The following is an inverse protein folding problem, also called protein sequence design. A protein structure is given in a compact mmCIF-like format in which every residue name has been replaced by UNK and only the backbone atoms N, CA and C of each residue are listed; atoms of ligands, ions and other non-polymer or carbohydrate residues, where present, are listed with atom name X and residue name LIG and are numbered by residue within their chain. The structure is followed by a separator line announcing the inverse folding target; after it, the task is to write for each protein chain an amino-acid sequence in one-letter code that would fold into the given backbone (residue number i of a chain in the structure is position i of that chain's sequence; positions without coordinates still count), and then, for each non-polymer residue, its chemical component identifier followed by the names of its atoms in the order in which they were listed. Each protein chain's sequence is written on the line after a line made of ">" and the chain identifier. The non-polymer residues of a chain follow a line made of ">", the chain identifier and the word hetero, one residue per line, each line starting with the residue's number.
data_IF_228686014875
#
_entry.id   IF_228686014875
#
_cell.length_a   1.000
_cell.length_b   1.000
_cell.length_c   1.000
_cell.angle_alpha   90.00
_cell.angle_beta   90.00
_cell.angle_gamma   90.00
#
_symmetry.space_group_name_H-M   'P 1'
#
loop_
_entity.id
_entity.type
_entity.pdbx_description
1 polymer ?
#
# COMPACT_ATOMS: atom_id res chain seq x y z
N UNK A 1 -34.14 -30.78 1.88
CA UNK A 1 -32.51 -30.49 1.74
C UNK A 1 -31.81 -31.05 0.39
N UNK A 2 -32.81 -31.72 -0.25
CA UNK A 2 -32.76 -31.93 -1.99
C UNK A 2 -33.86 -31.52 -2.57
N UNK A 3 -33.52 -30.71 -3.37
CA UNK A 3 -34.59 -30.06 -4.73
C UNK A 3 -34.66 -30.92 -5.98
N UNK A 4 -35.78 -30.98 -6.74
CA UNK A 4 -35.93 -31.72 -7.70
C UNK A 4 -35.93 -31.07 -8.88
N UNK A 5 -35.36 -31.25 -10.35
CA UNK A 5 -35.89 -30.12 -11.13
C UNK A 5 -37.54 -30.68 -11.56
N UNK A 6 -38.21 -29.79 -11.87
CA UNK A 6 -39.35 -29.73 -12.40
C UNK A 6 -39.84 -30.98 -13.84
N UNK A 7 -38.39 -30.74 -14.37
CA UNK A 7 -38.46 -31.22 -15.97
C UNK A 7 -37.23 -32.47 -15.78
N UNK A 8 -37.17 -33.20 -15.18
CA UNK A 8 -36.20 -34.19 -14.79
C UNK A 8 -35.89 -34.97 -13.22
N UNK A 9 -36.57 -36.38 -13.27
CA UNK A 9 -36.56 -36.76 -11.96
C UNK A 9 -34.70 -37.47 -11.13
N UNK A 10 -33.73 -37.03 -12.21
CA UNK A 10 -32.68 -37.56 -12.31
C UNK A 10 -31.62 -36.47 -12.05
N UNK A 11 -32.26 -35.03 -12.38
CA UNK A 11 -32.02 -33.42 -11.69
C UNK A 11 -31.88 -33.56 -10.71
N UNK A 12 -31.11 -33.29 -9.48
CA UNK A 12 -31.12 -32.78 -7.99
C UNK A 12 -30.08 -31.87 -7.81
N UNK A 13 -30.45 -31.15 -6.60
CA UNK A 13 -29.57 -30.01 -6.36
C UNK A 13 -30.09 -29.65 -5.12
N UNK A 14 -28.79 -29.83 -3.84
CA UNK A 14 -28.88 -29.05 -2.76
C UNK A 14 -29.75 -28.18 -2.73
N UNK A 15 -30.83 -27.48 -1.64
CA UNK A 15 -31.72 -26.87 -1.37
C UNK A 15 -31.06 -25.47 -0.72
N UNK A 16 -29.81 -25.50 -0.35
CA UNK A 16 -29.16 -24.49 0.49
C UNK A 16 -27.79 -24.50 -0.23
N UNK A 17 -27.34 -23.57 -0.60
CA UNK A 17 -25.38 -23.03 -1.07
C UNK A 17 -24.58 -23.55 -0.02
N UNK A 18 -25.07 -23.65 1.64
CA UNK A 18 -24.35 -24.37 2.23
C UNK A 18 -23.98 -25.70 2.88
N UNK A 19 -25.21 -26.78 1.73
CA UNK A 19 -24.69 -27.80 1.80
C UNK A 19 -24.27 -28.46 0.64
N UNK A 20 -24.25 -27.48 -0.47
CA UNK A 20 -23.26 -27.64 -1.62
C UNK A 20 -21.90 -27.25 -1.30
N UNK A 21 -21.28 -26.38 -0.79
CA UNK A 21 -20.01 -26.03 -0.21
C UNK A 21 -19.13 -27.12 1.08
N UNK A 22 -20.46 -27.84 1.64
CA UNK A 22 -20.10 -28.77 3.10
C UNK A 22 -19.69 -30.27 1.75
N UNK A 23 -20.61 -30.39 0.91
CA UNK A 23 -20.65 -32.16 -0.16
C UNK A 23 -18.98 -31.61 -1.00
N UNK A 24 -19.08 -30.58 -1.68
CA UNK A 24 -17.77 -30.17 -2.17
C UNK A 24 -16.29 -30.42 -1.33
N UNK A 25 -16.60 -29.92 -0.47
CA UNK A 25 -15.20 -29.97 0.86
C UNK A 25 -14.85 -31.30 1.36
N UNK A 26 -15.75 -32.08 1.59
CA UNK A 26 -15.59 -33.50 1.65
C UNK A 26 -15.21 -34.25 0.48
N UNK A 27 -16.08 -34.34 -0.49
CA UNK A 27 -15.74 -34.40 -1.84
C UNK A 27 -13.68 -34.37 -2.28
N UNK A 28 -13.47 -32.73 -2.13
CA UNK A 28 -12.33 -32.50 -2.54
C UNK A 28 -11.43 -33.29 -1.65
N UNK A 29 -11.53 -33.72 -0.11
CA UNK A 29 -11.17 -34.02 0.63
C UNK A 29 -11.07 -35.73 0.37
N UNK A 30 -11.94 -36.07 0.13
CA UNK A 30 -11.92 -37.68 -0.53
C UNK A 30 -10.84 -37.65 -2.10
N UNK A 31 -11.30 -36.79 -2.91
CA UNK A 31 -10.13 -36.99 -4.01
C UNK A 31 -9.24 -36.84 -3.98
N UNK A 32 -8.53 -35.99 -2.54
CA UNK A 32 -7.08 -35.71 -1.90
C UNK A 32 -6.32 -36.70 -2.06
N UNK A 33 -7.19 -37.41 -0.67
CA UNK A 33 -7.40 -38.92 -0.50
C UNK A 33 -6.12 -40.24 -1.12
N UNK A 34 -7.51 -40.37 -2.69
CA UNK A 34 -7.10 -41.09 -3.80
C UNK A 34 -6.02 -40.88 -4.78
N UNK A 35 -5.78 -39.67 -4.51
CA UNK A 35 -4.62 -39.43 -5.37
C UNK A 35 -3.46 -38.55 -4.60
N UNK A 36 -3.43 -39.34 -3.54
CA UNK A 36 -2.27 -38.78 -2.67
C UNK A 36 -0.67 -38.66 -3.16
N UNK A 37 -0.70 -39.15 -4.10
CA UNK A 37 0.62 -39.47 -4.67
C UNK A 37 0.98 -38.59 -5.74
N UNK A 38 -0.65 -38.07 -6.42
CA UNK A 38 -0.37 -37.57 -7.57
C UNK A 38 -1.13 -36.20 -7.91
N UNK A 39 -0.29 -34.69 -7.46
CA UNK A 39 -0.94 -33.17 -7.41
C UNK A 39 -1.85 -33.62 -8.36
N UNK A 40 -0.84 -33.71 -9.83
CA UNK A 40 -1.23 -33.72 -11.41
C UNK A 40 -2.91 -34.54 -11.37
N UNK A 41 -2.90 -35.73 -10.85
CA UNK A 41 -4.08 -35.99 -10.89
C UNK A 41 -5.52 -35.71 -10.46
N UNK A 42 -4.85 -35.16 -8.97
CA UNK A 42 -5.97 -34.51 -8.10
C UNK A 42 -6.08 -33.18 -8.77
N UNK A 43 -5.54 -32.66 -9.70
CA UNK A 43 -5.92 -31.40 -9.62
C UNK A 43 -6.65 -31.29 -11.09
N UNK A 44 -6.38 -32.52 -12.26
CA UNK A 44 -7.31 -32.91 -13.31
C UNK A 44 -8.43 -33.20 -12.59
N UNK A 45 -8.94 -33.80 -11.47
CA UNK A 45 -10.40 -34.78 -10.84
C UNK A 45 -10.75 -33.49 -10.36
N UNK A 46 -10.10 -32.43 -9.79
CA UNK A 46 -10.88 -31.14 -9.22
C UNK A 46 -11.56 -30.65 -10.06
N UNK A 47 -10.84 -30.11 -11.10
CA UNK A 47 -11.46 -29.56 -12.41
C UNK A 47 -11.24 -27.82 -12.04
N UNK A 48 -12.24 -27.08 -12.86
CA UNK A 48 -11.93 -26.02 -12.82
C UNK A 48 -13.15 -25.18 -12.54
N UNK A 49 -14.40 -25.87 -12.16
CA UNK A 49 -15.35 -25.01 -11.98
C UNK A 49 -15.84 -24.19 -10.87
N UNK A 50 -15.95 -22.99 -10.80
CA UNK A 50 -16.07 -22.00 -9.82
C UNK A 50 -16.26 -22.28 -8.21
N UNK A 51 -17.37 -22.90 -8.01
CA UNK A 51 -18.11 -23.10 -6.90
C UNK A 51 -16.99 -24.05 -6.19
N UNK A 52 -16.46 -25.14 -7.26
CA UNK A 52 -15.17 -26.45 -6.85
C UNK A 52 -13.68 -25.32 -6.72
N UNK A 53 -13.53 -24.69 -7.36
CA UNK A 53 -12.31 -23.49 -6.93
C UNK A 53 -12.38 -23.16 -5.78
N UNK A 54 -13.41 -22.43 -5.27
CA UNK A 54 -13.98 -21.61 -3.51
C UNK A 54 -13.57 -22.32 -2.89
N UNK A 55 -14.54 -23.95 -2.96
CA UNK A 55 -14.14 -24.78 -2.10
C UNK A 55 -12.59 -25.50 -1.77
N UNK A 56 -11.82 -25.65 -3.15
CA UNK A 56 -10.77 -26.09 -3.08
C UNK A 56 -9.52 -24.79 -2.33
N UNK A 57 -9.94 -23.49 -2.60
CA UNK A 57 -9.31 -22.79 -1.72
C UNK A 57 -9.89 -22.55 -0.29
N UNK A 58 -11.16 -22.76 0.00
CA UNK A 58 -11.37 -22.84 2.02
C UNK A 58 -10.60 -24.24 2.58
N UNK A 59 -10.72 -25.38 1.34
CA UNK A 59 -10.14 -26.52 1.56
C UNK A 59 -8.41 -26.54 1.78
N UNK A 60 -7.72 -25.50 1.33
CA UNK A 60 -6.33 -25.76 1.73
C UNK A 60 -6.34 -24.29 2.60
N UNK A 61 -7.11 -23.54 3.09
CA UNK A 61 -6.60 -22.74 4.08
C UNK A 61 -6.84 -23.63 5.50
N UNK A 62 -8.07 -24.41 5.49
CA UNK A 62 -8.29 -25.09 6.59
C UNK A 62 -7.12 -26.43 7.14
N UNK A 63 -6.38 -27.01 5.80
CA UNK A 63 -5.53 -27.48 6.21
C UNK A 63 -4.11 -26.86 6.59
N UNK A 64 -3.86 -25.73 6.39
CA UNK A 64 -2.99 -24.66 6.56
C UNK A 64 -3.08 -24.72 8.25
N UNK A 65 -4.48 -24.42 8.60
CA UNK A 65 -4.71 -24.36 10.09
C UNK A 65 -4.15 -25.77 11.13
N UNK A 66 -4.77 -26.71 10.33
CA UNK A 66 -4.96 -28.36 10.88
C UNK A 66 -3.56 -29.25 10.85
N UNK A 67 -2.60 -28.97 9.89
CA UNK A 67 -1.63 -29.65 9.23
C UNK A 67 -0.68 -28.55 8.93
N UNK A 68 0.03 -27.83 9.13
CA UNK A 68 1.10 -26.92 9.47
C UNK A 68 2.23 -28.28 8.25
N UNK A 69 2.34 -29.49 8.61
CA UNK A 69 3.59 -29.74 7.66
C UNK A 69 2.79 -30.60 6.53
N UNK A 70 1.27 -31.13 6.46
CA UNK A 70 1.28 -31.57 5.55
C UNK A 70 0.86 -30.33 3.73
N UNK A 71 0.16 -29.20 4.86
CA UNK A 71 0.28 -27.52 3.81
C UNK A 71 1.68 -27.37 3.52
N UNK A 72 2.86 -27.67 4.09
CA UNK A 72 4.27 -27.51 3.60
C UNK A 72 5.04 -28.46 2.41
N UNK A 73 4.41 -29.59 2.71
CA UNK A 73 4.58 -30.62 1.42
C UNK A 73 4.02 -30.24 0.41
N UNK A 74 2.31 -29.83 0.41
CA UNK A 74 1.21 -29.62 -0.56
C UNK A 74 2.00 -28.57 -1.53
N UNK A 75 2.69 -27.37 -0.43
CA UNK A 75 3.14 -26.04 -1.03
C UNK A 75 4.38 -26.39 -2.14
N UNK A 76 5.73 -27.32 -1.53
CA UNK A 76 6.30 -27.83 -2.33
C UNK A 76 6.30 -28.47 -3.66
N UNK A 77 5.13 -29.40 -3.58
CA UNK A 77 4.97 -30.35 -4.56
C UNK A 77 4.09 -29.05 -5.66
N UNK A 78 3.17 -28.09 -4.95
CA UNK A 78 2.49 -27.29 -6.02
C UNK A 78 3.32 -26.69 -6.71
N UNK A 79 4.22 -25.63 -6.33
CA UNK A 79 5.03 -24.83 -6.48
C UNK A 79 6.62 -25.68 -7.54
N UNK A 80 6.26 -26.69 -7.32
CA UNK A 80 8.08 -27.37 -8.14
C UNK A 80 7.32 -27.83 -9.38
N UNK A 81 6.07 -28.03 -9.38
CA UNK A 81 5.67 -28.83 -10.49
C UNK A 81 5.30 -27.91 -11.70
N UNK A 82 5.90 -27.80 -12.82
CA UNK A 82 5.53 -27.18 -14.13
C UNK A 82 4.77 -27.48 -14.64
N UNK A 83 4.36 -28.60 -14.47
CA UNK A 83 3.21 -28.94 -15.54
C UNK A 83 1.58 -28.56 -14.98
N UNK A 84 1.77 -28.30 -14.01
CA UNK A 84 0.39 -28.12 -13.11
C UNK A 84 -0.31 -26.56 -14.12
N UNK A 85 -1.42 -26.22 -13.80
CA UNK A 85 -1.84 -25.05 -14.70
C UNK A 85 -1.88 -23.87 -13.27
N UNK A 86 -1.47 -22.95 -13.90
CA UNK A 86 -1.06 -21.40 -13.25
C UNK A 86 -2.29 -21.23 -11.80
N UNK A 87 -3.48 -21.69 -12.68
CA UNK A 87 -4.76 -21.14 -11.84
C UNK A 87 -4.67 -22.28 -10.18
N UNK A 88 -4.41 -23.20 -10.64
CA UNK A 88 -3.95 -24.15 -9.58
C UNK A 88 -3.42 -23.66 -8.37
N UNK A 89 -2.25 -23.25 -9.21
CA UNK A 89 -0.95 -22.97 -8.40
C UNK A 89 -1.61 -21.41 -7.76
N UNK A 90 -1.60 -20.68 -8.21
CA UNK A 90 -2.41 -19.33 -7.34
C UNK A 90 -3.35 -19.73 -6.56
N UNK A 91 -4.61 -20.78 -6.82
CA UNK A 91 -5.75 -20.46 -5.79
C UNK A 91 -5.07 -21.68 -4.36
N UNK A 92 -3.99 -21.90 -4.56
CA UNK A 92 -3.13 -22.11 -3.71
C UNK A 92 -2.34 -21.59 -2.46
N UNK A 93 -1.88 -20.72 -3.48
CA UNK A 93 -1.04 -19.58 -3.00
C UNK A 93 -1.52 -18.50 -2.03
N UNK A 94 -3.14 -18.21 -2.87
CA UNK A 94 -4.27 -16.96 -2.07
C UNK A 94 -4.58 -18.31 -0.61
N UNK A 95 -4.66 -19.15 -1.19
CA UNK A 95 -5.32 -19.32 -0.05
C UNK A 95 -4.29 -19.77 1.64
N UNK A 96 -3.19 -19.68 0.94
CA UNK A 96 -2.22 -19.71 1.99
C UNK A 96 -2.15 -18.49 2.33
N UNK A 97 -2.26 -17.29 1.51
CA UNK A 97 -1.83 -16.08 1.92
C UNK A 97 -3.15 -15.16 2.67
N UNK A 98 -4.52 -15.88 2.78
CA UNK A 98 -5.69 -15.63 3.30
C UNK A 98 -5.82 -16.25 4.75
N UNK A 99 -4.98 -17.07 5.01
CA UNK A 99 -4.79 -18.25 6.15
C UNK A 99 -4.86 -16.99 7.30
N UNK A 100 -4.99 -17.42 8.69
CA UNK A 100 -4.40 -16.74 10.10
C UNK A 100 -3.25 -17.12 10.27
N UNK A 101 -2.82 -18.21 9.55
CA UNK A 101 -1.12 -18.80 9.92
C UNK A 101 -0.27 -18.29 8.41
N UNK A 102 -0.79 -17.56 7.60
CA UNK A 102 0.12 -17.13 6.50
C UNK A 102 1.27 -16.21 7.09
N UNK A 103 1.49 -15.34 8.17
CA UNK A 103 2.55 -14.87 8.41
C UNK A 103 3.64 -15.88 8.96
N UNK A 104 3.60 -17.07 9.98
CA UNK A 104 4.68 -18.31 9.95
C UNK A 104 5.04 -19.05 8.76
N UNK A 105 3.71 -18.96 7.56
CA UNK A 105 4.29 -20.16 6.23
C UNK A 105 4.93 -19.20 5.43
N UNK A 106 4.91 -17.86 5.15
CA UNK A 106 5.77 -16.97 4.57
C UNK A 106 7.38 -16.88 5.20
N UNK A 107 7.52 -16.95 6.72
CA UNK A 107 8.91 -16.24 7.02
C UNK A 107 9.36 -17.53 6.72
N UNK A 108 8.62 -19.33 7.21
CA UNK A 108 9.56 -20.17 7.04
C UNK A 108 9.56 -20.66 5.57
N UNK A 109 9.26 -20.41 4.44
CA UNK A 109 9.38 -20.58 3.25
C UNK A 109 10.31 -19.17 2.97
N UNK A 110 10.65 -18.37 3.39
CA UNK A 110 11.36 -17.54 2.62
C UNK A 110 12.92 -17.82 1.85
N UNK A 111 13.35 -18.32 2.29
CA UNK A 111 14.24 -19.00 1.13
C UNK A 111 13.92 -19.31 -0.19
N UNK A 112 12.87 -20.27 0.08
CA UNK A 112 12.43 -20.75 -1.34
C UNK A 112 11.62 -19.59 -2.05
N UNK A 113 10.81 -18.53 -1.53
CA UNK A 113 10.59 -17.20 -2.27
C UNK A 113 11.49 -16.49 -3.00
N UNK A 114 12.82 -16.70 -2.62
CA UNK A 114 13.60 -15.75 -3.30
C UNK A 114 14.56 -16.51 -3.74
N UNK A 115 14.52 -17.55 -4.40
CA UNK A 115 15.07 -18.40 -5.14
C UNK A 115 14.88 -18.30 -6.56
N UNK A 116 15.39 -18.34 -7.44
CA UNK A 116 15.32 -18.62 -8.87
C UNK A 116 14.60 -17.01 -9.46
N UNK A 117 15.83 -15.91 -8.67
CA UNK A 117 15.71 -14.70 -9.02
C UNK A 117 14.28 -14.10 -8.36
N UNK A 118 14.07 -14.64 -7.42
CA UNK A 118 12.62 -14.77 -6.47
C UNK A 118 10.79 -14.07 -7.31
N UNK A 119 11.23 -15.10 -8.39
CA UNK A 119 9.91 -15.44 -9.50
C UNK A 119 8.37 -15.74 -8.63
N UNK A 120 8.83 -16.72 -7.58
CA UNK A 120 8.05 -17.23 -6.69
C UNK A 120 7.25 -15.75 -5.85
N UNK A 121 8.07 -14.78 -5.37
CA UNK A 121 7.90 -14.03 -4.65
C UNK A 121 6.89 -13.05 -5.51
N UNK A 122 7.62 -12.80 -6.51
CA UNK A 122 6.81 -11.76 -7.44
C UNK A 122 5.40 -12.00 -7.77
N UNK A 123 5.42 -12.98 -8.39
CA UNK A 123 3.75 -13.70 -8.05
C UNK A 123 3.15 -13.76 -6.19
N UNK A 124 3.62 -14.14 -5.73
CA UNK A 124 3.20 -13.59 -4.04
C UNK A 124 2.58 -12.22 -3.90
N UNK A 125 3.70 -11.34 -4.21
CA UNK A 125 3.31 -10.09 -4.44
C UNK A 125 2.02 -9.38 -5.00
N UNK A 126 2.28 -10.00 -6.06
CA UNK A 126 0.34 -9.92 -6.96
C UNK A 126 -0.31 -10.46 -6.22
N UNK A 127 -0.38 -11.54 -6.09
CA UNK A 127 -1.48 -12.48 -5.96
C UNK A 127 -1.87 -11.36 -4.55
N UNK A 128 -1.00 -11.14 -3.27
CA UNK A 128 -1.29 -10.62 -2.36
C UNK A 128 -2.48 -9.13 -2.48
N UNK A 129 -1.86 -8.09 -3.53
CA UNK A 129 -2.06 -6.90 -3.88
C UNK A 129 -3.59 -7.48 -4.60
N UNK A 130 -4.47 -8.44 -5.11
CA UNK A 130 -5.13 -8.70 -5.94
C UNK A 130 -6.53 -9.56 -4.35
N UNK A 131 -6.16 -10.35 -3.81
CA UNK A 131 -6.72 -11.89 -3.26
C UNK A 131 -7.18 -11.20 -1.45
N UNK A 132 -5.89 -10.39 -0.91
CA UNK A 132 -5.89 -10.15 0.42
C UNK A 132 -6.22 -8.73 0.60
N UNK A 133 -7.55 -8.37 -0.13
CA UNK A 133 -8.03 -6.88 -0.02
C UNK A 133 -9.28 -6.94 0.35
N UNK A 134 -9.62 -5.99 1.41
CA UNK A 134 -11.10 -6.11 1.60
C UNK A 134 -11.56 -4.58 1.31
N UNK A 135 -12.99 -4.95 1.14
CA UNK A 135 -13.84 -3.28 0.44
C UNK A 135 -14.50 -2.42 1.61
N UNK A 136 -14.49 -1.33 1.81
CA UNK A 136 -15.10 -0.59 2.76
C UNK A 136 -15.69 0.38 1.79
N UNK A 137 -17.09 0.58 2.27
CA UNK A 137 -17.85 2.13 2.18
C UNK A 137 -17.34 3.63 2.61
N UNK A 138 -17.01 4.20 2.24
CA UNK A 138 -16.35 5.43 3.04
C UNK A 138 -16.78 6.21 3.41
N UNK A 139 -18.52 6.38 2.40
CA UNK A 139 -19.86 6.80 2.77
C UNK A 139 -21.14 6.36 3.38
N UNK A 140 -21.31 6.71 4.49
CA UNK A 140 -22.65 6.70 4.80
C UNK A 140 -23.28 6.10 3.69
N UNK A 141 -24.38 4.65 4.07
CA UNK A 141 -25.34 4.33 3.47
C UNK A 141 -26.15 5.01 2.63
N UNK A 142 -26.16 6.30 2.84
CA UNK A 142 -27.46 7.40 2.18
C UNK A 142 -27.33 8.27 1.20
N UNK A 143 -25.98 8.53 0.77
CA UNK A 143 -25.76 8.75 -0.67
C UNK A 143 -25.80 7.24 -1.93
N UNK A 144 -26.24 7.72 -2.91
CA UNK A 144 -26.21 6.64 -3.95
C UNK A 144 -25.04 6.39 -4.66
N UNK A 145 -23.37 7.31 -3.85
CA UNK A 145 -22.77 6.54 -4.52
C UNK A 145 -21.67 6.34 -3.67
N UNK A 146 -21.47 5.46 -3.12
CA UNK A 146 -20.55 4.66 -2.56
C UNK A 146 -19.51 4.35 -2.98
N UNK A 147 -18.17 5.25 -2.75
CA UNK A 147 -17.15 5.27 -3.46
C UNK A 147 -16.53 3.62 -2.47
N UNK A 148 -16.72 2.26 -3.05
CA UNK A 148 -15.72 1.61 -2.91
C UNK A 148 -14.40 1.48 -2.84
N UNK A 149 -13.81 2.02 -1.24
CA UNK A 149 -12.04 1.30 -1.26
C UNK A 149 -12.04 0.60 -1.07
N UNK A 150 -10.46 0.07 -1.47
CA UNK A 150 -10.08 -1.01 -1.27
C UNK A 150 -8.81 -1.38 0.04
N UNK A 151 -8.98 -1.73 0.98
CA UNK A 151 -7.76 -1.70 1.95
C UNK A 151 -6.91 -3.00 1.82
N UNK A 152 -5.73 -3.21 2.27
CA UNK A 152 -4.93 -4.56 2.86
C UNK A 152 -5.78 -5.05 3.96
N UNK A 153 -6.12 -6.35 3.92
CA UNK A 153 -6.76 -7.13 4.85
C UNK A 153 -5.39 -8.68 4.77
N UNK A 154 -5.64 -8.95 6.13
CA UNK A 154 -5.05 -9.82 7.11
C UNK A 154 -3.17 -10.20 6.99
N UNK A 155 -2.78 -11.07 7.70
CA UNK A 155 -1.54 -11.02 8.45
C UNK A 155 -0.55 -10.80 7.35
N UNK A 156 -0.74 -11.54 5.98
CA UNK A 156 0.36 -11.90 4.81
C UNK A 156 0.89 -10.34 4.48
N UNK A 157 0.49 -8.99 4.49
CA UNK A 157 0.62 -8.18 4.28
C UNK A 157 2.15 -7.81 4.97
N UNK A 158 1.86 -7.78 6.43
CA UNK A 158 2.86 -7.19 6.69
C UNK A 158 4.04 -8.16 6.78
N UNK A 159 3.70 -9.85 6.64
CA UNK A 159 4.91 -10.65 6.35
C UNK A 159 5.61 -10.18 5.21
N UNK A 160 5.01 -10.02 4.17
CA UNK A 160 5.66 -9.71 3.08
C UNK A 160 6.44 -8.49 2.82
N UNK A 161 6.00 -7.43 3.22
CA UNK A 161 6.53 -6.23 3.25
C UNK A 161 7.72 -6.00 4.32
N UNK A 162 7.87 -7.19 5.35
CA UNK A 162 9.25 -7.15 6.05
C UNK A 162 10.10 -8.14 5.38
N UNK A 163 9.61 -9.31 4.96
CA UNK A 163 10.39 -9.74 3.77
C UNK A 163 11.20 -9.48 2.57
N UNK A 164 10.48 -8.26 1.89
CA UNK A 164 10.74 -7.30 0.96
C UNK A 164 11.95 -6.35 1.97
N UNK A 165 11.79 -6.10 2.59
CA UNK A 165 12.52 -4.89 3.42
C UNK A 165 14.00 -5.54 3.54
N UNK A 166 13.86 -6.78 4.33
CA UNK A 166 15.07 -7.39 4.93
C UNK A 166 16.00 -8.01 3.71
N UNK A 167 15.45 -7.82 2.09
CA UNK A 167 16.14 -8.26 0.88
C UNK A 167 16.25 -7.51 0.11
N UNK A 168 15.79 -5.95 0.96
CA UNK A 168 15.81 -4.57 -0.30
C UNK A 168 17.42 -4.96 -1.62
N UNK A 169 18.36 -5.15 -0.78
CA UNK A 169 19.93 -4.88 -2.03
C UNK A 169 19.76 -6.25 -2.81
N UNK A 170 19.04 -7.19 -2.96
CA UNK A 170 18.77 -7.84 -3.85
C UNK A 170 17.86 -7.60 -5.51
N UNK A 171 16.96 -6.61 -4.90
CA UNK A 171 16.00 -6.13 -5.97
C UNK A 171 16.95 -5.65 -7.24
N UNK A 172 16.36 -6.00 -8.18
CA UNK A 172 16.94 -5.27 -9.30
C UNK A 172 15.85 -3.64 -9.67
N UNK A 173 16.11 -2.82 -10.77
CA UNK A 173 15.65 -1.82 -11.39
C UNK A 173 13.70 -2.18 -11.81
N UNK A 174 13.89 -3.70 -12.31
CA UNK A 174 12.23 -4.25 -13.00
C UNK A 174 11.53 -4.67 -11.90
N UNK A 175 11.43 -4.02 -10.72
CA UNK A 175 10.93 -4.83 -9.22
C UNK A 175 10.45 -3.59 -9.23
N UNK A 176 10.99 -2.22 -9.44
CA UNK A 176 10.44 -1.06 -8.66
C UNK A 176 8.91 -1.05 -9.01
N UNK A 177 8.73 -0.88 -10.15
CA UNK A 177 7.09 -0.81 -10.33
C UNK A 177 6.22 -1.76 -9.32
N UNK A 178 6.81 -3.16 -9.38
CA UNK A 178 5.87 -4.39 -8.01
C UNK A 178 5.79 -3.54 -7.40
N UNK A 179 6.86 -3.43 -6.52
CA UNK A 179 7.21 -3.01 -5.12
C UNK A 179 6.22 -1.19 -5.00
N UNK A 180 6.44 -0.46 -5.90
CA UNK A 180 5.69 0.85 -5.83
C UNK A 180 4.22 0.45 -5.72
N UNK A 181 3.46 -0.47 -5.82
CA UNK A 181 2.24 -1.19 -6.30
C UNK A 181 1.90 -1.58 -5.75
N UNK A 182 2.54 -2.06 -4.61
CA UNK A 182 3.09 -3.25 -3.26
C UNK A 182 2.87 -1.93 -1.80
N UNK A 183 3.49 -1.03 -1.81
CA UNK A 183 3.20 0.20 -0.75
C UNK A 183 2.01 1.27 -0.96
N UNK A 184 1.82 1.41 -2.40
CA UNK A 184 0.62 2.10 -2.80
C UNK A 184 -0.38 1.44 -2.63
N UNK A 185 -0.98 0.08 -2.36
CA UNK A 185 -2.05 -0.52 -1.80
C UNK A 185 -2.27 -0.93 -0.67
N UNK A 186 -0.91 -1.00 0.35
CA UNK A 186 -0.39 -0.91 1.89
C UNK A 186 -1.33 0.02 2.18
N UNK A 187 -0.66 1.47 1.68
CA UNK A 187 -1.12 2.89 1.78
C UNK A 187 -2.58 3.13 1.63
N UNK A 188 -3.19 2.38 0.67
CA UNK A 188 -4.68 2.50 1.18
C UNK A 188 -5.29 2.46 2.42
N UNK A 189 -4.97 1.29 3.17
CA UNK A 189 -5.10 1.07 4.26
C UNK A 189 -5.22 2.58 5.26
N UNK A 190 -4.06 3.27 5.13
CA UNK A 190 -4.03 4.48 5.96
C UNK A 190 -4.98 4.96 6.06
N UNK A 191 -5.64 5.58 7.18
CA UNK A 191 -6.85 6.50 7.81
C UNK A 191 -6.21 7.03 9.30
N UNK A 192 -7.27 8.17 9.12
CA UNK A 192 -7.90 8.59 10.32
C UNK A 192 -7.72 7.49 11.71
N UNK A 193 -8.26 6.25 11.56
CA UNK A 193 -8.42 5.60 12.63
C UNK A 193 -7.41 5.02 13.21
N UNK A 194 -7.05 3.99 11.79
CA UNK A 194 -5.04 3.37 12.25
C UNK A 194 -4.59 4.21 11.31
N UNK A 195 -3.82 5.37 11.81
CA UNK A 195 -2.47 6.27 11.15
C UNK A 195 -1.35 5.41 10.39
N UNK A 196 -1.04 4.10 11.80
CA UNK A 196 -0.13 3.56 10.97
C UNK A 196 -0.17 2.12 11.26
N UNK A 197 -0.67 1.41 10.18
CA UNK A 197 -0.79 0.47 10.05
C UNK A 197 0.15 -0.49 10.29
N UNK A 198 -0.16 -1.55 10.66
CA UNK A 198 1.43 -2.62 10.72
C UNK A 198 1.98 -2.84 9.23
N UNK A 199 3.20 -2.74 9.44
CA UNK A 199 4.70 -2.74 8.77
C UNK A 199 4.71 -1.35 7.69
N UNK A 200 4.25 -0.21 8.31
CA UNK A 200 4.44 1.04 8.50
C UNK A 200 6.44 1.55 7.88
N UNK A 201 7.13 0.95 9.17
CA UNK A 201 8.32 0.83 9.18
C UNK A 201 9.22 0.29 8.12
N UNK A 202 8.76 -0.89 7.73
CA UNK A 202 8.73 -1.44 6.38
C UNK A 202 8.57 -0.37 4.55
N UNK A 203 7.27 -0.08 4.72
CA UNK A 203 6.86 0.45 3.86
C UNK A 203 7.76 1.94 3.49
N UNK A 204 8.25 2.29 4.82
CA UNK A 204 8.83 3.68 4.41
C UNK A 204 10.91 3.26 4.17
N UNK A 205 10.52 2.35 4.69
CA UNK A 205 12.14 1.90 4.62
C UNK A 205 11.62 1.24 2.63
N UNK A 206 11.26 0.71 2.30
CA UNK A 206 10.75 0.34 0.62
C UNK A 206 11.10 1.48 -0.37
N UNK A 207 10.05 2.54 0.08
CA UNK A 207 9.73 3.99 -0.59
C UNK A 207 11.01 4.83 -0.46
N UNK A 208 11.85 4.77 0.24
CA UNK A 208 13.22 5.03 0.30
C UNK A 208 13.72 4.80 -0.62
N UNK A 209 14.18 3.26 -0.70
CA UNK A 209 15.03 2.46 -1.85
C UNK A 209 14.75 2.84 -2.44
N UNK A 210 13.33 2.63 -3.30
CA UNK A 210 12.47 2.98 -4.13
C UNK A 210 12.73 4.40 -4.95
N UNK A 211 12.74 5.54 -3.78
CA UNK A 211 13.49 6.97 -4.39
C UNK A 211 14.96 7.44 -5.06
N UNK A 212 15.50 6.47 -4.51
CA UNK A 212 16.81 6.74 -4.71
C UNK A 212 16.97 6.06 -6.46
N UNK A 213 15.83 4.63 -6.56
CA UNK A 213 15.54 4.99 -7.96
C UNK A 213 15.35 5.38 -9.00
N UNK A 214 14.04 6.17 -8.67
CA UNK A 214 13.34 7.28 -9.69
C UNK A 214 14.56 8.45 -9.79
N UNK A 215 15.28 8.45 -10.47
CA UNK A 215 16.31 9.36 -10.84
C UNK A 215 16.18 10.30 -11.46
N UNK A 216 15.59 9.25 -12.91
CA UNK A 216 15.02 9.98 -14.18
C UNK A 216 14.59 10.64 -14.96
N UNK A 217 14.09 11.67 -15.61
CA UNK A 217 12.71 12.45 -16.01
C UNK A 217 11.76 11.57 -16.33
N UNK A 218 12.20 10.37 -17.30
CA UNK A 218 10.74 9.49 -17.20
C UNK A 218 9.97 8.78 -15.70
N UNK A 219 10.87 8.79 -14.31
CA UNK A 219 10.37 8.42 -13.39
C UNK A 219 9.38 9.69 -12.77
N UNK A 220 9.14 10.87 -13.19
CA UNK A 220 8.34 11.63 -12.05
C UNK A 220 7.29 11.38 -11.87
N UNK A 221 6.64 10.61 -12.53
CA UNK A 221 5.36 10.18 -11.78
C UNK A 221 5.55 9.19 -10.71
N UNK A 222 6.10 8.22 -10.78
CA UNK A 222 6.74 6.50 -9.47
C UNK A 222 7.25 7.16 -8.79
N UNK A 223 7.96 8.36 -8.73
CA UNK A 223 8.63 9.18 -7.68
C UNK A 223 7.68 9.97 -6.91
N UNK A 224 6.83 10.84 -7.59
CA UNK A 224 5.77 11.48 -6.61
C UNK A 224 4.59 10.45 -6.12
N UNK A 225 4.29 9.27 -6.34
CA UNK A 225 3.71 8.62 -5.94
C UNK A 225 4.35 7.92 -4.89
N UNK A 226 5.41 7.22 -5.07
CA UNK A 226 6.39 7.18 -3.66
C UNK A 226 6.51 8.21 -3.11
N UNK A 227 6.89 9.61 -3.00
CA UNK A 227 6.67 10.82 -2.27
C UNK A 227 5.15 10.69 -1.13
N UNK A 228 4.09 10.25 -2.02
CA UNK A 228 2.43 10.50 -1.66
C UNK A 228 2.47 9.28 -0.29
N UNK A 229 3.11 8.21 -0.73
CA UNK A 229 3.12 7.08 0.56
C UNK A 229 3.89 7.73 1.77
N UNK A 230 4.94 8.21 1.37
CA UNK A 230 5.79 8.49 2.42
C UNK A 230 5.03 10.09 3.31
N UNK A 231 4.72 10.60 2.71
CA UNK A 231 3.37 11.64 3.22
C UNK A 231 2.64 11.13 3.74
N UNK A 232 2.02 10.24 3.93
CA UNK A 232 1.75 9.78 5.08
C UNK A 232 1.27 9.14 5.99
N UNK A 233 2.58 8.21 6.89
CA UNK A 233 3.10 7.61 7.62
C UNK A 233 5.12 8.95 7.91
N UNK A 234 4.36 9.57 8.38
CA UNK A 234 5.82 10.55 8.60
C UNK A 234 6.23 10.34 9.82
N UNK A 235 5.56 9.78 11.01
CA UNK A 235 6.58 8.78 12.16
C UNK A 235 6.79 7.15 11.88
N UNK A 236 6.53 7.20 10.49
CA UNK A 236 7.53 5.25 10.34
C UNK A 236 9.01 5.72 10.24
N UNK A 237 9.25 6.74 9.80
CA UNK A 237 10.88 7.22 9.50
C UNK A 237 11.01 8.59 9.58
N UNK A 238 10.90 9.10 11.13
CA UNK A 238 11.02 10.85 11.26
C UNK A 238 12.16 11.22 11.04
N UNK A 239 13.40 10.87 10.66
CA UNK A 239 14.83 11.23 10.18
C UNK A 239 14.92 11.17 9.03
N UNK A 240 14.43 10.63 7.60
CA UNK A 240 14.54 10.40 6.75
C UNK A 240 13.27 11.53 5.96
N UNK A 241 12.53 11.50 6.62
CA UNK A 241 10.97 11.99 6.93
C UNK A 241 11.29 13.71 6.74
N UNK A 242 12.18 13.77 7.72
CA UNK A 242 12.79 15.61 8.05
C UNK A 242 13.77 15.77 7.42
N UNK A 243 14.59 14.88 6.48
CA UNK A 243 16.06 15.14 5.82
C UNK A 243 15.14 15.48 4.44
N UNK A 244 14.16 15.07 3.82
CA UNK A 244 13.01 15.52 2.45
C UNK A 244 12.79 16.89 2.82
N UNK A 245 12.06 16.56 4.22
CA UNK A 245 11.48 18.06 3.80
C UNK A 245 12.23 19.06 4.03
N UNK A 246 13.57 18.97 5.14
CA UNK A 246 14.28 19.78 4.79
C UNK A 246 15.34 20.66 4.06
N UNK A 247 15.37 19.35 3.07
CA UNK A 247 16.80 19.50 1.38
C UNK A 247 17.93 19.53 2.12
N UNK A 248 18.80 18.91 1.57
CA UNK A 248 20.13 19.32 1.63
C UNK A 248 20.46 20.08 1.11
N UNK A 249 21.69 21.17 1.26
CA UNK A 249 22.06 22.26 1.22
C UNK A 249 22.97 22.41 -0.31
N UNK A 250 23.16 21.23 -1.32
CA UNK A 250 24.32 20.79 -2.12
C UNK A 250 23.92 20.20 -3.00
N UNK A 251 22.89 19.34 -3.71
CA UNK A 251 22.79 18.71 -4.54
C UNK A 251 21.44 19.01 -5.09
N UNK A 252 21.42 19.02 -6.58
CA UNK A 252 20.32 19.57 -7.13
C UNK A 252 19.22 18.06 -7.36
N UNK A 253 20.14 16.92 -6.86
CA UNK A 253 18.97 15.47 -7.10
C UNK A 253 18.07 16.03 -5.76
N UNK A 254 18.29 16.50 -4.51
CA UNK A 254 17.82 16.58 -3.11
C UNK A 254 16.92 17.52 -3.28
N UNK A 255 17.26 18.66 -4.31
CA UNK A 255 16.64 20.35 -4.47
C UNK A 255 15.07 19.57 -5.26
N UNK A 256 15.18 18.56 -5.78
CA UNK A 256 13.92 18.36 -6.84
C UNK A 256 13.07 17.81 -6.25
N UNK A 257 13.77 16.39 -4.65
CA UNK A 257 13.28 15.67 -4.15
C UNK A 257 12.33 16.32 -2.80
N UNK A 258 13.36 17.47 -2.47
CA UNK A 258 12.74 18.39 -1.75
C UNK A 258 11.39 19.16 -1.73
N UNK A 259 11.44 19.61 -3.19
CA UNK A 259 10.68 20.83 -3.78
C UNK A 259 9.39 19.81 -4.07
N UNK A 260 9.40 18.36 -4.97
CA UNK A 260 8.12 18.02 -5.26
C UNK A 260 7.54 17.57 -3.82
N UNK A 261 8.27 17.13 -2.48
CA UNK A 261 7.97 16.73 -1.59
C UNK A 261 7.15 17.74 -0.75
N UNK A 262 7.92 19.23 -0.55
CA UNK A 262 7.19 19.98 -0.14
C UNK A 262 5.54 20.40 -1.14
N UNK A 263 5.56 20.15 -2.31
CA UNK A 263 4.54 20.60 -2.76
C UNK A 263 3.43 19.31 -2.40
N UNK A 264 3.56 17.86 -2.29
CA UNK A 264 2.62 17.34 -1.78
C UNK A 264 2.20 17.40 -0.56
N UNK A 265 3.53 18.04 0.48
CA UNK A 265 2.41 18.41 1.58
C UNK A 265 2.06 19.52 1.74
N UNK A 266 2.57 20.79 1.45
CA UNK A 266 1.61 22.13 1.46
C UNK A 266 0.71 22.31 0.63
N UNK A 267 1.06 21.96 -0.47
CA UNK A 267 -0.07 22.11 -1.59
C UNK A 267 -1.44 21.21 -1.75
N UNK A 268 -1.00 19.93 -1.42
CA UNK A 268 -1.57 18.38 -1.59
C UNK A 268 -2.71 18.23 -0.69
N UNK A 269 -3.36 16.97 -0.44
CA UNK A 269 -4.11 16.55 0.52
C UNK A 269 -3.16 15.71 1.70
N UNK A 270 -2.30 15.27 1.71
CA UNK A 270 -1.28 14.81 1.86
C UNK A 270 -0.18 15.10 3.03
N UNK A 271 -0.58 16.49 3.29
CA UNK A 271 -0.52 17.34 4.35
C UNK A 271 -0.85 17.18 5.79
N UNK A 272 -1.49 16.45 5.89
CA UNK A 272 -2.64 16.42 7.23
C UNK A 272 -1.90 15.32 8.22
N UNK A 273 -1.10 14.21 7.66
CA UNK A 273 -0.65 13.57 8.75
C UNK A 273 0.71 14.10 9.10
N UNK A 274 1.70 14.84 8.86
CA UNK A 274 2.83 15.69 9.18
C UNK A 274 2.74 16.78 10.07
N UNK A 275 1.30 17.72 9.83
CA UNK A 275 0.08 18.28 10.65
C UNK A 275 0.27 18.08 11.82
N UNK A 276 -0.26 16.62 12.01
CA UNK A 276 -0.58 15.81 13.25
C UNK A 276 1.39 15.72 13.72
N UNK A 277 1.51 14.93 12.95
CA UNK A 277 2.97 14.35 14.11
C UNK A 277 4.23 14.85 13.99
N UNK A 278 4.31 15.84 13.76
CA UNK A 278 5.41 16.72 13.62
C UNK A 278 5.43 18.37 13.02
N UNK A 279 4.26 18.73 14.45
CA UNK A 279 3.81 19.96 14.17
C UNK A 279 5.08 21.32 13.92
N UNK A 280 6.67 20.81 14.40
CA UNK A 280 7.33 21.86 14.60
C UNK A 280 8.38 21.57 13.64
N UNK A 281 8.66 20.77 13.04
CA UNK A 281 9.00 20.66 11.46
C UNK A 281 8.51 21.27 10.71
N UNK A 282 6.86 20.74 10.69
CA UNK A 282 6.41 21.09 9.53
C UNK A 282 6.52 23.19 9.45
N UNK A 283 6.13 23.75 10.98
CA UNK A 283 6.05 25.14 10.60
C UNK A 283 7.37 25.56 10.63
N UNK A 284 8.16 24.84 10.54
CA UNK A 284 9.83 25.25 10.49
C UNK A 284 9.58 25.01 8.70
N UNK A 285 9.75 23.75 8.22
CA UNK A 285 10.04 24.14 6.71
C UNK A 285 8.82 24.85 5.95
N UNK A 286 7.17 25.05 6.53
CA UNK A 286 6.62 26.15 5.85
C UNK A 286 6.79 27.24 6.07
N UNK A 287 7.30 28.12 7.18
CA UNK A 287 8.49 29.49 6.96
C UNK A 287 9.06 29.41 5.37
N UNK A 288 10.14 28.56 5.81
CA UNK A 288 11.49 28.18 4.77
C UNK A 288 10.63 28.47 3.25
N UNK A 289 9.75 27.74 3.24
CA UNK A 289 8.61 27.34 2.22
C UNK A 289 8.49 28.20 1.11
N UNK A 290 7.65 29.08 2.55
CA UNK A 290 6.13 30.26 1.87
C UNK A 290 6.70 31.51 1.59
N UNK A 291 7.87 31.79 3.04
CA UNK A 291 8.38 33.68 3.39
C UNK A 291 9.88 33.59 2.31
N UNK A 292 9.75 34.94 2.14
CA UNK A 292 11.08 35.28 1.85
C UNK A 292 12.31 35.50 2.96
N UNK A 293 13.29 35.20 2.83
CA UNK A 293 14.07 35.75 4.15
C UNK A 293 14.80 37.33 3.58
N UNK A 294 14.83 37.81 4.54
CA UNK A 294 15.50 39.37 4.58
C UNK A 294 16.23 39.80 3.45
N UNK A 295 17.50 38.90 2.98
CA UNK A 295 18.00 38.58 1.64
C UNK A 295 17.49 38.89 0.78
N UNK A 296 16.81 37.55 0.65
CA UNK A 296 15.98 37.22 -0.50
C UNK A 296 15.18 38.66 -1.15
N UNK A 297 14.47 39.33 0.16
CA UNK A 297 13.43 40.45 -0.19
C UNK A 297 14.66 41.54 -0.93
N UNK A 298 15.92 41.63 0.35
CA UNK A 298 16.15 43.02 -0.76
C UNK A 298 17.39 42.86 -1.83
N UNK A 299 17.16 41.12 -2.12
CA UNK A 299 17.80 41.44 -3.59
C UNK A 299 16.22 41.74 -4.75
N UNK A 300 15.01 40.61 -4.40
CA UNK A 300 13.85 41.17 -5.15
C UNK A 300 13.53 42.89 -5.86
N UNK A 301 13.93 43.36 -4.49
CA UNK A 301 13.51 44.72 -4.79
C UNK A 301 14.55 45.16 -5.38
N UNK A 302 16.00 44.88 -5.27
CA UNK A 302 17.05 45.72 -6.27
C UNK A 302 16.55 45.19 -7.54
N UNK A 303 15.95 44.37 -7.73
CA UNK A 303 16.04 43.69 -9.38
C UNK A 303 14.30 44.28 -10.05
N UNK A 304 13.46 44.22 -9.49
CA UNK A 304 11.99 44.67 -9.79
C UNK A 304 11.40 45.89 -9.93
N UNK A 305 10.93 46.55 -10.87
CA UNK A 305 10.64 48.02 -11.32
C UNK A 305 9.28 48.45 -10.29
N UNK A 306 8.63 46.90 -9.82
CA UNK A 306 7.70 46.52 -9.28
C UNK A 306 7.13 45.62 -8.32
N UNK A 307 7.36 45.45 -7.60
CA UNK A 307 7.05 44.12 -6.77
C UNK A 307 5.80 43.48 -6.49
N UNK A 308 5.61 42.39 -6.82
CA UNK A 308 4.37 41.71 -7.17
C UNK A 308 3.95 41.31 -6.06
N UNK A 309 2.25 41.37 -5.94
CA UNK A 309 1.86 41.38 -4.43
C UNK A 309 2.18 40.21 -3.72
N UNK A 310 2.31 39.39 -3.86
CA UNK A 310 3.21 38.26 -2.81
C UNK A 310 4.42 39.13 -2.14
N UNK A 311 5.23 39.76 -2.86
CA UNK A 311 6.61 40.57 -2.06
C UNK A 311 6.59 41.23 -1.26
N UNK A 312 5.21 41.65 -1.31
CA UNK A 312 4.75 42.70 -0.50
C UNK A 312 4.18 42.12 0.57
N UNK A 313 3.91 40.93 0.80
CA UNK A 313 3.62 40.26 2.09
C UNK A 313 4.27 39.51 2.38
N UNK A 314 5.69 39.45 1.75
CA UNK A 314 7.07 38.66 2.31
C UNK A 314 6.86 37.13 1.95
N UNK A 315 5.89 37.09 1.07
CA UNK A 315 5.89 35.99 0.20
C UNK A 315 6.62 35.44 -1.57
N UNK A 316 6.80 34.23 -1.11
CA UNK A 316 7.83 33.58 -2.37
C UNK A 316 6.50 34.15 -3.34
N UNK A 317 7.25 34.48 -4.58
CA UNK A 317 6.36 34.89 -5.52
C UNK A 317 5.90 33.25 -6.54
N UNK A 318 6.44 32.02 -6.48
CA UNK A 318 6.43 31.22 -6.80
C UNK A 318 5.00 30.46 -6.44
N UNK A 319 4.66 30.99 -5.45
CA UNK A 319 3.65 30.28 -4.92
C UNK A 319 2.17 31.03 -5.23
N UNK A 320 2.23 31.66 -5.54
CA UNK A 320 0.86 32.59 -6.12
C UNK A 320 -0.25 31.41 -6.60
N UNK A 321 -0.12 30.64 -6.89
CA UNK A 321 -1.19 29.56 -7.58
C UNK A 321 -1.00 27.77 -6.83
N UNK A 322 -0.47 27.62 -6.05
CA UNK A 322 0.24 26.56 -4.93
C UNK A 322 -1.39 25.85 -4.56
N UNK A 323 -2.50 26.65 -3.93
CA UNK A 323 -3.58 26.84 -2.87
C UNK A 323 -4.65 26.56 -3.83
N UNK A 324 -4.70 26.02 -5.03
CA UNK A 324 -5.92 25.89 -6.17
C UNK A 324 -6.71 24.67 -6.44
N UNK A 325 -7.80 24.58 -5.74
CA UNK A 325 -8.97 25.03 -5.09
C UNK A 325 -8.25 25.54 -3.65
N UNK A 326 -9.02 26.63 -3.44
CA UNK A 326 -8.63 26.92 -1.80
C UNK A 326 -9.45 26.23 -0.92
N UNK A 327 -9.21 25.33 -0.09
CA UNK A 327 -9.76 24.24 0.82
C UNK A 327 -8.96 24.17 2.02
N UNK A 328 -9.38 24.27 3.35
CA UNK A 328 -9.00 24.20 4.47
C UNK A 328 -7.84 22.61 4.56
N UNK A 329 -8.69 21.39 3.44
CA UNK A 329 -7.85 19.95 3.85
C UNK A 329 -7.02 19.99 2.26
N UNK A 330 -6.14 21.37 2.14
CA UNK A 330 -4.84 21.29 1.46
C UNK A 330 -3.85 21.98 2.48
N UNK A 331 -2.60 21.39 2.66
CA UNK A 331 -1.55 21.26 3.31
C UNK A 331 -1.90 20.88 4.87
N UNK A 332 -0.54 21.17 5.59
CA UNK A 332 -1.33 20.56 6.99
C UNK A 332 -1.80 21.49 8.00
N UNK A 333 -2.59 22.36 7.41
CA UNK A 333 -3.00 23.48 8.27
C UNK A 333 -4.15 23.26 9.46
N UNK A 334 -5.01 22.65 8.99
CA UNK A 334 -6.27 21.98 9.39
C UNK A 334 -5.76 20.83 10.30
N UNK A 335 -5.01 20.55 9.94
CA UNK A 335 -4.84 19.37 11.08
C UNK A 335 -3.95 19.75 12.18
N UNK A 336 -2.58 20.81 11.79
CA UNK A 336 -1.94 21.66 12.76
C UNK A 336 -2.86 22.39 13.81
N UNK A 337 -4.21 23.31 13.37
CA UNK A 337 -4.91 23.68 13.70
C UNK A 337 -5.41 22.74 15.10
N UNK A 338 -6.08 21.64 14.72
CA UNK A 338 -6.83 20.74 15.05
C UNK A 338 -6.17 20.09 16.04
N UNK A 339 -5.14 19.56 16.36
CA UNK A 339 -4.15 18.46 16.57
C UNK A 339 -2.93 19.41 17.55
N UNK A 340 -2.65 20.57 17.05
CA UNK A 340 -2.15 21.34 18.23
C UNK A 340 -2.14 23.39 17.85
N UNK A 341 -3.51 23.44 18.24
CA UNK A 341 -4.03 24.95 18.24
C UNK A 341 -2.81 26.17 18.58
N UNK A 342 -2.29 26.05 19.54
CA UNK A 342 -1.31 27.24 20.41
C UNK A 342 -0.16 27.41 18.50
N UNK A 343 0.52 25.64 18.59
CA UNK A 343 1.41 26.65 17.27
C UNK A 343 0.82 26.55 16.25
N UNK A 344 -0.42 26.16 15.27
CA UNK A 344 -1.11 26.76 14.64
C UNK A 344 -1.61 28.64 14.70
N UNK A 345 -1.82 28.78 15.92
CA UNK A 345 -2.00 30.14 15.54
C UNK A 345 -1.02 30.79 15.53
N UNK A 346 0.08 30.44 16.16
CA UNK A 346 1.17 31.29 15.95
C UNK A 346 2.04 31.64 15.10
N UNK A 347 1.53 30.59 14.25
CA UNK A 347 2.22 30.57 12.59
C UNK A 347 1.55 31.56 11.98
N UNK A 348 0.40 31.33 12.27
CA UNK A 348 -0.55 32.54 11.56
C UNK A 348 -0.48 33.89 11.61
N UNK A 349 -0.19 33.59 13.16
CA UNK A 349 0.37 35.26 13.81
C UNK A 349 2.07 35.34 12.97
N UNK A 350 2.46 35.20 12.66
CA UNK A 350 3.88 34.42 12.51
C UNK A 350 4.29 35.40 10.92
N UNK A 351 3.29 34.49 10.35
CA UNK A 351 3.02 35.18 8.93
C UNK A 351 2.68 36.62 8.66
N UNK A 352 1.34 36.38 9.61
CA UNK A 352 0.51 38.02 9.27
C UNK A 352 1.66 38.76 9.97
N UNK A 353 2.07 38.63 10.47
CA UNK A 353 3.29 40.10 11.04
C UNK A 353 4.59 39.94 9.96
N UNK A 354 5.29 38.78 9.07
CA UNK A 354 6.52 39.01 8.45
C UNK A 354 5.86 39.87 7.43
N UNK A 355 5.05 40.30 7.16
CA UNK A 355 4.54 41.73 5.62
C UNK A 355 4.56 42.52 6.22
#
# INVERSE_FOLDING_TARGET
>A
LIVFSPHSDVLVAPAHDVLEDWALLQWIDEQHAIHEDSIQEFSKAIGTHPAVRRMYRKWVSELVEQDAKAADRMFRTVMDDVELPAYFQDDTLVSILRSSSSAEFLEKHSSELLMNDKQLLRRVIHLLRVACVTTHSRLDKTTAHALLITAPDGPAWVSVLRLVQAHLPSFAQEDRTLLLGLIEDWARGVSWKPPYPEGAESVAAIAHWLLEGFDDYWSDEERKQTLEVIAKIPKADPERFAALLQGGLDDRKEDRLARDFRAIIFEGLEGMPVGRDMPELVVSALNDYLLCSASELQREYGYLSRPTLELLFGIKPQRSFGFFPASAYRGPFLSLLRHHPRQGLDLIISILNHS
#
